data_IF_502242097981
#
_entry.id   IF_502242097981
#
_cell.length_a   1.000
_cell.length_b   1.000
_cell.length_c   1.000
_cell.angle_alpha   90.00
_cell.angle_beta   90.00
_cell.angle_gamma   90.00
#
_symmetry.space_group_name_H-M   'P 1'
#
loop_
_entity.id
_entity.type
_entity.pdbx_description
1 polymer ?
#
# COMPACT_ATOMS: atom_id res chain seq x y z
N UNK A 1 -0.83 25.11 -6.62
CA UNK A 1 -1.68 24.72 -5.55
C UNK A 1 -3.51 25.45 -6.24
N UNK A 2 -3.04 26.15 -7.06
CA UNK A 2 -4.15 26.82 -7.63
C UNK A 2 -5.44 25.99 -8.10
N UNK A 3 -4.99 24.75 -8.49
CA UNK A 3 -5.79 24.08 -9.15
C UNK A 3 -6.44 23.09 -8.21
N UNK A 4 -5.96 22.62 -6.97
CA UNK A 4 -6.10 21.89 -6.13
C UNK A 4 -6.28 22.95 -4.63
N UNK A 5 -7.23 23.69 -4.13
CA UNK A 5 -6.87 24.39 -3.38
C UNK A 5 -7.65 23.06 -1.67
N UNK A 6 -7.84 22.27 -2.02
CA UNK A 6 -7.95 20.95 -1.09
C UNK A 6 -6.36 20.55 -0.28
N UNK A 7 -5.08 20.52 -0.95
CA UNK A 7 -4.36 20.22 -0.38
C UNK A 7 -3.55 21.71 0.35
N UNK A 8 -3.79 22.87 -0.03
CA UNK A 8 -3.07 23.87 0.69
C UNK A 8 -4.27 23.66 2.39
N UNK A 9 -5.71 23.35 2.22
CA UNK A 9 -6.26 23.45 3.42
C UNK A 9 -5.63 22.44 4.36
N UNK A 10 -5.48 21.01 3.87
CA UNK A 10 -4.74 20.14 4.30
C UNK A 10 -3.35 20.76 4.77
N UNK A 11 -2.78 20.65 4.14
CA UNK A 11 -1.30 21.38 4.73
C UNK A 11 -1.50 22.26 5.83
N UNK A 12 -2.31 23.23 5.76
CA UNK A 12 -2.63 23.97 7.28
C UNK A 12 -3.47 23.31 8.22
N UNK A 13 -4.28 22.34 8.10
CA UNK A 13 -4.71 21.59 8.86
C UNK A 13 -3.18 20.52 10.10
N UNK A 14 -2.63 19.91 9.09
CA UNK A 14 -1.51 19.51 9.47
C UNK A 14 -0.05 20.12 10.49
N UNK A 15 -0.09 21.78 9.91
CA UNK A 15 0.60 22.07 10.67
C UNK A 15 -0.25 22.68 12.34
N UNK A 16 -1.26 23.05 12.06
CA UNK A 16 -1.71 23.46 13.24
C UNK A 16 -1.96 22.33 14.26
N UNK A 17 -2.02 21.16 13.74
CA UNK A 17 -1.98 19.46 14.47
C UNK A 17 -0.69 19.56 15.17
N UNK A 18 0.28 20.01 14.22
CA UNK A 18 1.90 20.06 14.69
C UNK A 18 2.28 21.29 16.16
N UNK A 19 1.71 22.28 15.79
CA UNK A 19 1.05 23.25 16.80
C UNK A 19 0.87 22.97 17.86
N UNK A 20 -0.47 22.39 17.97
CA UNK A 20 -1.53 22.15 19.10
C UNK A 20 -1.32 20.59 19.56
N UNK A 21 -0.79 19.94 19.44
CA UNK A 21 -1.03 18.37 19.89
C UNK A 21 0.74 17.75 19.78
N UNK A 22 1.58 18.23 18.65
CA UNK A 22 2.63 17.93 18.29
C UNK A 22 2.35 16.15 17.50
N UNK A 23 1.02 15.84 17.09
CA UNK A 23 0.73 14.48 16.73
C UNK A 23 0.00 14.19 15.43
N UNK A 24 0.25 13.56 14.71
CA UNK A 24 -0.17 13.20 13.46
C UNK A 24 -0.79 11.88 13.41
N UNK A 25 -1.69 11.94 12.97
CA UNK A 25 -2.89 10.61 12.69
C UNK A 25 -3.00 10.29 11.42
N UNK A 26 -2.90 8.90 11.10
CA UNK A 26 -3.08 8.40 9.45
C UNK A 26 -4.85 7.87 9.27
N UNK A 27 -4.67 7.46 8.23
CA UNK A 27 -6.13 7.00 7.51
C UNK A 27 -6.65 6.11 8.40
N UNK A 28 -6.02 5.40 8.99
CA UNK A 28 -5.95 3.98 9.75
C UNK A 28 -6.09 3.87 11.39
N UNK A 29 -5.46 5.20 11.53
CA UNK A 29 -5.90 6.08 13.37
C UNK A 29 -4.19 5.51 13.57
N UNK A 30 -3.25 5.01 12.93
CA UNK A 30 -1.96 5.38 13.89
C UNK A 30 -1.41 6.80 13.88
N UNK A 31 -0.41 6.73 15.14
CA UNK A 31 0.19 8.01 15.40
C UNK A 31 1.21 8.04 15.78
N UNK A 32 1.34 9.27 14.75
CA UNK A 32 3.13 9.29 15.22
C UNK A 32 3.29 11.05 15.81
N UNK A 33 4.03 11.14 17.39
CA UNK A 33 4.52 11.94 17.60
C UNK A 33 5.64 13.01 16.88
N UNK A 34 5.85 14.44 17.06
CA UNK A 34 7.25 14.93 16.05
C UNK A 34 7.51 16.19 17.55
N UNK A 35 9.07 15.70 17.61
CA UNK A 35 9.44 16.34 18.99
C UNK A 35 10.28 17.70 18.69
N UNK A 36 10.63 17.63 17.20
CA UNK A 36 11.55 19.26 17.04
C UNK A 36 10.05 20.27 16.09
N UNK A 37 11.15 21.31 15.82
CA UNK A 37 10.44 22.80 15.58
C UNK A 37 9.57 22.64 14.41
N UNK A 38 8.77 22.86 14.20
CA UNK A 38 7.37 23.18 13.65
C UNK A 38 7.88 22.89 12.18
N UNK A 39 8.69 24.18 11.89
CA UNK A 39 9.00 24.58 10.65
C UNK A 39 10.23 23.81 10.02
N UNK A 40 10.99 22.56 10.94
CA UNK A 40 11.81 21.96 10.50
C UNK A 40 11.09 20.43 10.50
N UNK A 41 9.82 20.40 11.01
CA UNK A 41 9.12 18.68 10.99
C UNK A 41 7.91 19.19 9.70
N UNK A 42 7.45 20.02 8.95
CA UNK A 42 6.47 19.85 8.15
C UNK A 42 6.24 19.48 7.14
N UNK A 43 7.07 19.54 6.83
CA UNK A 43 7.75 18.41 5.07
C UNK A 43 7.61 16.81 6.12
N UNK A 44 8.15 16.67 6.52
CA UNK A 44 8.10 15.22 7.08
C UNK A 44 6.95 14.76 7.83
N UNK A 45 5.84 15.34 8.07
CA UNK A 45 4.75 15.24 8.56
C UNK A 45 3.58 14.86 7.77
N UNK A 46 4.18 16.04 6.57
CA UNK A 46 3.16 15.85 5.41
C UNK A 46 2.93 14.89 4.60
N UNK A 47 4.97 14.36 4.42
CA UNK A 47 5.47 13.22 4.12
C UNK A 47 4.72 12.05 4.68
N UNK A 48 4.80 12.28 5.64
CA UNK A 48 4.37 10.65 6.33
C UNK A 48 2.74 10.36 6.35
N UNK A 49 1.83 11.00 6.54
CA UNK A 49 0.47 10.65 6.43
C UNK A 49 0.32 10.09 5.06
N UNK A 50 0.57 9.87 3.92
CA UNK A 50 0.58 9.29 2.36
C UNK A 50 1.90 8.16 3.13
N UNK A 51 2.80 8.09 3.15
CA UNK A 51 3.18 6.78 3.47
C UNK A 51 3.12 6.30 4.61
N UNK A 52 2.92 6.35 5.49
CA UNK A 52 2.24 5.53 6.62
C UNK A 52 1.05 5.06 6.32
N UNK A 53 -0.24 5.85 5.63
CA UNK A 53 -1.52 5.04 4.90
C UNK A 53 -0.99 3.67 4.36
N UNK A 54 -0.06 4.22 2.74
CA UNK A 54 0.27 3.33 2.22
C UNK A 54 1.31 1.88 2.59
N UNK A 55 1.94 2.31 3.75
CA UNK A 55 2.52 1.01 4.61
C UNK A 55 1.30 -0.15 5.25
N UNK A 56 0.38 0.79 5.98
CA UNK A 56 -0.91 -0.23 6.14
C UNK A 56 -1.97 -0.28 5.74
N UNK A 57 -1.58 -0.36 4.39
CA UNK A 57 -2.49 -0.61 3.12
C UNK A 57 -1.65 -2.18 3.04
N UNK A 58 -0.23 -2.23 2.51
CA UNK A 58 0.47 -3.40 2.44
C UNK A 58 0.19 -4.23 3.72
N UNK A 59 0.19 -3.35 4.71
CA UNK A 59 0.60 -4.88 5.64
C UNK A 59 -1.10 -5.42 6.49
N UNK A 60 -1.94 -4.74 6.00
CA UNK A 60 -3.05 -5.60 5.84
C UNK A 60 -3.45 -6.62 4.56
N UNK A 61 -2.92 -6.31 3.41
CA UNK A 61 -2.89 -7.30 2.21
C UNK A 61 -1.66 -8.09 2.75
N UNK A 62 -1.08 -7.97 3.09
CA UNK A 62 0.22 -8.79 3.51
C UNK A 62 -0.55 -9.74 4.80
N UNK A 63 -1.16 -9.34 5.12
CA UNK A 63 -2.06 -10.45 6.23
C UNK A 63 -2.93 -11.20 5.91
N UNK A 64 -3.92 -10.45 5.18
CA UNK A 64 -4.99 -10.94 3.75
C UNK A 64 -4.63 -12.44 3.45
N UNK A 65 -3.16 -12.38 2.53
CA UNK A 65 -2.62 -13.65 2.33
C UNK A 65 -2.35 -14.47 3.07
N UNK A 66 -1.53 -14.24 3.83
CA UNK A 66 -1.02 -14.99 5.10
C UNK A 66 -2.26 -15.58 5.77
N UNK A 67 -3.65 -15.06 6.34
CA UNK A 67 -4.76 -15.63 6.73
C UNK A 67 -5.35 -16.71 5.81
N UNK A 68 -5.70 -16.12 4.93
CA UNK A 68 -6.58 -16.63 3.27
C UNK A 68 -5.86 -17.08 2.28
N UNK A 69 -4.78 -17.28 2.07
CA UNK A 69 -4.31 -18.08 1.33
C UNK A 69 -2.80 -19.20 1.43
N UNK A 70 -2.98 -19.99 1.85
CA UNK A 70 -2.23 -20.97 2.47
C UNK A 70 -0.87 -21.38 1.70
N UNK A 71 -2.03 -21.36 0.36
CA UNK A 71 -0.53 -22.24 -1.25
C UNK A 71 0.12 -20.89 -1.21
N UNK A 72 0.21 -19.69 -0.58
CA UNK A 72 1.12 -18.90 -0.75
C UNK A 72 2.34 -18.42 -0.06
N UNK A 73 3.71 -18.84 -0.26
CA UNK A 73 4.70 -18.59 0.30
C UNK A 73 5.20 -16.92 0.71
N UNK A 74 4.92 -16.26 1.44
CA UNK A 74 5.44 -14.74 1.67
C UNK A 74 6.50 -15.26 2.21
N UNK A 75 7.56 -14.32 1.43
CA UNK A 75 8.70 -13.89 1.04
C UNK A 75 9.99 -13.30 1.90
N UNK A 76 9.33 -12.21 1.85
CA UNK A 76 9.66 -10.52 1.89
C UNK A 76 9.21 -9.62 1.03
N UNK A 77 8.36 -8.41 2.36
CA UNK A 77 8.26 -7.20 1.98
C UNK A 77 9.11 -6.28 1.84
N UNK A 78 9.26 -5.39 0.55
CA UNK A 78 10.51 -4.32 0.15
C UNK A 78 9.14 -3.24 -0.19
N UNK A 79 9.61 -2.23 0.36
CA UNK A 79 8.85 -0.68 0.58
C UNK A 79 7.44 -0.80 0.44
N UNK A 80 6.46 -0.60 -0.64
CA UNK A 80 4.89 -0.72 -1.26
C UNK A 80 4.72 -2.25 -2.04
N UNK A 81 5.90 -3.02 -2.01
CA UNK A 81 5.83 -4.63 -2.74
C UNK A 81 6.14 -5.48 -1.32
N UNK A 82 5.30 -6.81 -2.28
CA UNK A 82 4.74 -8.34 -1.46
C UNK A 82 5.59 -9.22 -2.19
N UNK A 83 6.73 -9.85 -1.90
CA UNK A 83 7.25 -11.15 -3.11
C UNK A 83 6.75 -12.00 -2.10
N UNK A 84 6.80 -13.31 -2.97
CA UNK A 84 5.92 -14.32 -2.18
C UNK A 84 5.90 -15.50 -3.75
N UNK A 85 5.93 -16.82 -3.35
CA UNK A 85 5.77 -17.54 -4.55
C UNK A 85 4.61 -18.40 -3.87
N UNK A 86 3.89 -19.36 -5.40
CA UNK A 86 2.69 -20.16 -4.99
C UNK A 86 3.52 -21.52 -6.39
N UNK A 87 2.66 -22.47 -6.31
CA UNK A 87 2.95 -23.53 -6.97
C UNK A 87 2.29 -23.07 -8.60
N UNK A 88 3.06 -24.19 -9.40
CA UNK A 88 2.40 -23.00 -10.81
C UNK A 88 1.30 -23.49 -11.35
N UNK A 89 0.69 -24.66 -10.81
CA UNK A 89 -0.96 -24.91 -11.48
C UNK A 89 -1.81 -24.49 -10.67
N UNK A 90 -1.70 -23.60 -9.85
CA UNK A 90 -2.31 -22.17 -9.16
C UNK A 90 -2.16 -21.00 -9.67
N UNK A 91 -1.34 -21.15 -10.95
CA UNK A 91 -1.09 -19.68 -11.00
C UNK A 91 -2.29 -18.75 -11.67
N UNK A 92 -3.57 -19.42 -12.66
CA UNK A 92 -4.57 -18.21 -12.84
C UNK A 92 -5.73 -18.13 -11.92
N UNK A 93 -5.24 -18.91 -10.41
CA UNK A 93 -6.14 -18.58 -9.41
C UNK A 93 -6.12 -17.56 -7.98
N UNK A 94 -4.30 -18.01 -8.08
CA UNK A 94 -3.78 -17.61 -6.83
C UNK A 94 -3.42 -15.67 -7.44
N UNK A 95 -3.52 -15.85 -8.81
CA UNK A 95 -3.36 -14.43 -9.06
C UNK A 95 -4.09 -13.56 -8.51
N UNK A 96 -5.68 -13.73 -9.21
CA UNK A 96 -6.82 -13.33 -8.96
C UNK A 96 -7.36 -12.66 -7.22
N UNK A 97 -7.20 -13.79 -6.30
CA UNK A 97 -7.27 -14.17 -5.08
C UNK A 97 -6.37 -13.10 -4.68
N UNK A 98 -4.87 -13.18 -4.99
CA UNK A 98 -3.72 -12.17 -4.19
C UNK A 98 -4.45 -10.95 -4.34
N UNK A 99 -5.00 -10.60 -5.42
CA UNK A 99 -5.54 -9.44 -5.61
C UNK A 99 -6.44 -8.87 -5.17
N UNK A 100 -7.23 -9.41 -5.12
CA UNK A 100 -8.59 -9.46 -3.96
C UNK A 100 -8.03 -9.37 -2.32
N UNK A 101 -7.21 -9.75 -1.98
CA UNK A 101 -7.15 -9.68 -0.87
C UNK A 101 -6.34 -8.56 -0.63
N UNK A 102 -5.45 -7.83 -1.21
CA UNK A 102 -4.43 -6.63 -1.20
C UNK A 102 -5.44 -5.54 -2.18
N UNK A 103 -6.93 -5.39 -2.20
CA UNK A 103 -7.28 -4.03 -2.57
C UNK A 103 -8.03 -3.76 -1.10
N UNK A 104 -7.43 -3.12 -0.45
CA UNK A 104 -7.39 -2.64 0.91
C UNK A 104 -8.08 -1.32 0.79
N UNK A 105 -9.47 -0.87 1.21
CA UNK A 105 -10.24 0.29 1.17
C UNK A 105 -10.09 0.78 2.51
N UNK A 106 -9.16 2.55 2.07
CA UNK A 106 -8.70 3.23 3.17
C UNK A 106 -9.76 4.30 3.74
N UNK A 107 -10.00 4.40 5.19
CA UNK A 107 -11.44 4.97 5.45
C UNK A 107 -11.01 6.28 5.07
N UNK A 108 -11.14 6.71 4.19
CA UNK A 108 -11.43 8.31 4.52
C UNK A 108 -12.99 8.85 4.39
N UNK A 109 -13.71 10.09 4.53
CA UNK A 109 -14.78 10.50 3.77
C UNK A 109 -15.63 9.77 2.74
N UNK A 110 -14.35 10.27 1.65
CA UNK A 110 -14.56 9.44 0.67
C UNK A 110 -13.69 8.13 0.16
N UNK A 111 -14.13 6.89 0.01
CA UNK A 111 -13.10 6.16 0.66
C UNK A 111 -12.17 5.90 -0.36
N UNK A 112 -11.25 5.48 -0.60
CA UNK A 112 -10.22 5.25 -1.41
C UNK A 112 -9.51 3.78 -1.32
N UNK A 113 -9.80 3.28 -2.76
CA UNK A 113 -8.68 1.80 -2.79
C UNK A 113 -7.54 2.12 -3.99
N UNK A 114 -6.33 1.46 -3.55
CA UNK A 114 -4.83 1.61 -4.06
C UNK A 114 -5.11 0.73 -4.96
N UNK A 115 -4.91 0.59 -6.59
CA UNK A 115 -4.95 -0.47 -7.42
C UNK A 115 -3.80 -1.28 -7.08
N UNK A 116 -3.47 -2.79 -7.65
CA UNK A 116 -2.45 -3.68 -6.97
C UNK A 116 -2.24 -4.23 -8.59
N UNK A 117 -0.65 -3.99 -8.62
CA UNK A 117 0.11 -4.92 -9.60
C UNK A 117 0.74 -5.81 -9.53
N UNK A 118 0.28 -7.19 -10.10
CA UNK A 118 1.12 -8.11 -10.01
C UNK A 118 2.35 -8.26 -11.50
N UNK A 119 3.42 -8.54 -11.05
CA UNK A 119 4.55 -9.52 -11.74
C UNK A 119 5.05 -10.67 -11.26
N UNK A 120 4.97 -11.64 -12.32
CA UNK A 120 5.68 -13.33 -12.28
C UNK A 120 6.45 -13.72 -13.03
N UNK A 121 7.11 -14.73 -12.52
CA UNK A 121 8.35 -15.57 -13.47
C UNK A 121 8.48 -16.59 -12.72
N UNK A 122 8.80 -17.92 -13.37
CA UNK A 122 8.83 -18.98 -13.25
C UNK A 122 10.31 -19.53 -13.04
N UNK A 123 11.36 -18.24 -13.26
CA UNK A 123 12.90 -18.39 -12.96
C UNK A 123 13.26 -17.84 -11.75
N UNK A 124 13.10 -16.39 -11.74
CA UNK A 124 14.01 -15.83 -10.23
C UNK A 124 12.87 -14.25 -10.04
N UNK A 125 13.12 -13.93 -8.97
CA UNK A 125 12.30 -12.45 -8.83
C UNK A 125 13.04 -11.74 -9.95
N UNK A 126 14.01 -11.36 -9.86
CA UNK A 126 14.83 -10.28 -11.18
C UNK A 126 14.21 -10.50 -12.47
N UNK A 127 13.33 -11.83 -13.10
CA UNK A 127 12.96 -11.85 -14.45
C UNK A 127 11.38 -11.56 -14.33
N UNK A 128 10.60 -11.50 -13.05
CA UNK A 128 9.15 -10.84 -12.87
C UNK A 128 9.28 -9.77 -13.93
N UNK A 129 7.89 -10.42 -14.65
CA UNK A 129 7.40 -9.52 -15.85
C UNK A 129 6.00 -9.29 -15.54
N UNK A 130 5.31 -7.88 -15.72
CA UNK A 130 3.89 -7.36 -15.04
C UNK A 130 3.16 -8.15 -16.15
N UNK A 131 2.29 -9.34 -15.26
CA UNK A 131 0.83 -9.65 -16.04
C UNK A 131 -0.65 -9.18 -16.14
N UNK A 132 -1.66 -9.06 -16.66
CA UNK A 132 -2.53 -8.47 -16.70
C UNK A 132 -3.46 -9.35 -15.30
N UNK A 133 -4.56 -9.04 -14.91
CA UNK A 133 -5.72 -9.50 -14.32
C UNK A 133 -6.58 -9.87 -15.18
N UNK A 134 -6.78 -9.66 -16.15
CA UNK A 134 -7.53 -10.27 -17.28
C UNK A 134 -8.09 -11.93 -17.70
N UNK A 135 -8.83 -12.70 -17.89
CA UNK A 135 -9.25 -13.83 -17.22
C UNK A 135 -9.16 -15.21 -18.96
N UNK A 136 -8.38 -14.13 -19.76
CA UNK A 136 -7.91 -14.80 -20.92
C UNK A 136 -6.59 -15.52 -20.81
N UNK A 137 -6.55 -16.76 -20.95
CA UNK A 137 -5.64 -17.99 -21.01
C UNK A 137 -4.23 -17.47 -21.39
N UNK A 138 -3.68 -16.43 -19.74
CA UNK A 138 -2.30 -16.01 -19.52
C UNK A 138 -1.86 -17.41 -19.11
N UNK A 139 -1.63 -18.44 -19.88
CA UNK A 139 -0.39 -19.34 -19.22
C UNK A 139 0.91 -18.50 -18.71
N UNK A 140 1.87 -18.74 -17.39
CA UNK A 140 2.50 -18.28 -17.34
C UNK A 140 3.43 -17.87 -18.43
N UNK A 141 3.80 -16.61 -19.03
CA UNK A 141 4.62 -16.56 -20.24
C UNK A 141 5.84 -17.48 -20.40
N UNK A 142 6.15 -17.79 -19.34
CA UNK A 142 7.61 -17.57 -19.01
C UNK A 142 7.97 -19.00 -18.05
#
# INVERSE_FOLDING_TARGET
FKLHPAIKKWHQRVEHQLMTTRTITNAFGYRRIFFDRVESILPEALAWVPQSTTVNVIDKGLLNIDDNLPDVQLMIQVHDSIVGQFPNHLYSTIRQQIKEQMLIEIPYDDPLTIGVEIACSRKSWGDCKKVPFTDDEVVCPF
#
